data_IF_301736226579
#
_entry.id   IF_301736226579
#
_cell.length_a   1.000
_cell.length_b   1.000
_cell.length_c   1.000
_cell.angle_alpha   90.00
_cell.angle_beta   90.00
_cell.angle_gamma   90.00
#
_symmetry.space_group_name_H-M   'P 1'
#
loop_
_entity.id
_entity.type
_entity.pdbx_description
1 polymer ?
#
# COMPACT_ATOMS: atom_id res chain seq x y z
N UNK A 1 -2.10 -37.79 -21.34
CA UNK A 1 -2.93 -36.82 -20.80
C UNK A 1 -2.70 -35.56 -20.66
N UNK A 2 -3.41 -34.27 -21.04
CA UNK A 2 -3.76 -33.33 -20.24
C UNK A 2 -3.60 -33.08 -18.61
N UNK A 3 -3.71 -33.43 -17.64
CA UNK A 3 -3.78 -34.01 -16.71
C UNK A 3 -2.64 -34.06 -16.29
N UNK A 4 -2.01 -35.29 -16.80
CA UNK A 4 -0.68 -35.68 -16.24
C UNK A 4 0.66 -34.71 -16.66
N UNK A 5 0.30 -33.94 -17.92
CA UNK A 5 0.65 -32.95 -18.31
C UNK A 5 1.09 -31.98 -17.37
N UNK A 6 0.11 -31.64 -16.62
CA UNK A 6 -0.45 -30.44 -15.50
C UNK A 6 0.48 -30.40 -14.80
N UNK A 7 0.19 -32.06 -14.25
CA UNK A 7 0.81 -32.70 -12.79
C UNK A 7 2.55 -32.63 -12.81
N UNK A 8 3.34 -33.08 -14.06
CA UNK A 8 4.64 -33.18 -14.41
C UNK A 8 4.89 -31.41 -14.14
N UNK A 9 4.83 -30.55 -15.55
CA UNK A 9 4.95 -29.32 -14.75
C UNK A 9 4.89 -28.61 -13.96
N UNK A 10 4.06 -28.88 -12.31
CA UNK A 10 3.28 -28.63 -11.64
C UNK A 10 4.99 -29.39 -10.53
N UNK A 11 5.21 -30.61 -10.50
CA UNK A 11 5.72 -31.30 -9.88
C UNK A 11 7.77 -30.69 -10.56
N UNK A 12 7.84 -30.04 -11.70
CA UNK A 12 8.96 -29.69 -12.23
C UNK A 12 8.76 -28.04 -11.41
N UNK A 13 8.36 -27.57 -10.89
CA UNK A 13 8.01 -26.24 -10.45
C UNK A 13 8.59 -25.93 -8.90
N UNK A 14 7.90 -27.10 -8.19
CA UNK A 14 8.07 -26.97 -6.74
C UNK A 14 9.40 -28.22 -6.92
N UNK A 15 9.48 -29.18 -7.42
CA UNK A 15 11.10 -29.93 -7.08
C UNK A 15 12.26 -29.44 -6.29
N UNK A 16 12.79 -28.05 -6.78
CA UNK A 16 13.73 -27.17 -6.54
C UNK A 16 13.64 -26.75 -5.15
N UNK A 17 12.80 -26.66 -4.66
CA UNK A 17 12.29 -26.48 -2.85
C UNK A 17 11.51 -26.78 -2.20
N UNK A 18 10.64 -28.07 -2.74
CA UNK A 18 9.50 -29.05 -1.90
C UNK A 18 9.90 -29.37 -0.51
N UNK A 19 11.05 -29.62 -0.56
CA UNK A 19 11.82 -29.56 1.43
C UNK A 19 11.83 -28.81 2.07
N UNK A 20 11.62 -27.66 1.53
CA UNK A 20 11.64 -26.20 2.21
C UNK A 20 10.59 -25.60 2.91
N UNK A 21 10.77 -25.44 4.10
CA UNK A 21 9.62 -24.70 4.89
C UNK A 21 10.50 -23.67 5.70
N UNK A 22 9.60 -22.66 5.86
CA UNK A 22 9.92 -22.19 7.18
C UNK A 22 9.90 -21.96 8.66
N UNK A 23 11.17 -21.22 9.36
CA UNK A 23 11.83 -22.71 10.37
C UNK A 23 12.02 -23.56 10.54
N UNK A 24 12.53 -23.72 9.28
CA UNK A 24 13.58 -25.40 9.14
C UNK A 24 14.25 -25.23 9.93
N UNK A 25 15.22 -26.41 10.98
CA UNK A 25 16.64 -26.33 11.35
C UNK A 25 17.52 -26.08 10.20
N UNK A 26 18.48 -25.17 10.37
CA UNK A 26 19.70 -25.16 9.17
C UNK A 26 20.38 -26.78 9.17
N UNK A 27 20.53 -27.22 10.62
CA UNK A 27 21.33 -28.57 9.77
C UNK A 27 20.06 -29.45 9.38
N UNK A 28 18.77 -29.63 9.71
CA UNK A 28 17.90 -30.21 9.03
C UNK A 28 18.25 -30.02 7.02
N UNK A 29 18.61 -28.91 6.64
CA UNK A 29 18.48 -28.60 5.55
C UNK A 29 19.66 -28.99 4.58
N UNK A 30 20.63 -29.23 5.81
CA UNK A 30 22.05 -29.91 5.54
C UNK A 30 22.23 -31.74 5.25
N UNK A 31 21.44 -31.73 6.00
CA UNK A 31 20.87 -33.39 6.29
C UNK A 31 19.90 -33.89 4.54
N UNK A 32 19.12 -33.01 4.44
CA UNK A 32 18.23 -32.88 3.67
C UNK A 32 18.73 -32.74 1.58
N UNK A 33 19.76 -32.16 1.74
CA UNK A 33 19.82 -31.44 0.34
C UNK A 33 21.38 -31.43 0.09
N UNK A 34 21.97 -31.68 0.92
CA UNK A 34 23.86 -31.79 1.51
C UNK A 34 24.24 -30.39 2.21
N UNK A 35 25.80 -30.06 1.46
CA UNK A 35 26.54 -29.00 2.11
C UNK A 35 26.32 -27.23 1.17
N UNK A 36 25.79 -26.81 1.43
CA UNK A 36 25.78 -25.68 0.54
C UNK A 36 27.21 -24.63 -0.57
N UNK A 37 26.99 -25.05 -1.19
CA UNK A 37 28.48 -24.60 -2.43
C UNK A 37 29.35 -23.35 -2.04
N UNK A 38 28.37 -22.16 -1.45
CA UNK A 38 28.96 -20.78 -0.93
C UNK A 38 27.98 -20.60 0.47
N UNK A 39 28.42 -19.90 1.66
CA UNK A 39 27.75 -19.05 2.19
C UNK A 39 28.44 -17.74 2.55
N UNK A 40 27.28 -16.91 2.82
CA UNK A 40 27.79 -15.27 2.51
C UNK A 40 26.61 -14.52 3.95
N UNK A 41 27.22 -13.25 4.49
CA UNK A 41 26.57 -12.46 4.80
C UNK A 41 25.85 -11.83 4.33
N UNK A 42 24.56 -11.79 3.88
CA UNK A 42 23.69 -10.73 3.43
C UNK A 42 22.81 -9.66 3.78
N UNK A 43 22.32 -8.69 3.62
CA UNK A 43 20.97 -7.44 4.13
C UNK A 43 20.03 -7.68 3.05
N UNK A 44 18.95 -8.28 3.76
CA UNK A 44 17.67 -8.07 2.46
C UNK A 44 16.95 -7.70 3.09
N UNK A 45 15.85 -6.41 3.11
CA UNK A 45 15.02 -5.34 3.32
C UNK A 45 15.47 -5.15 4.37
N UNK A 46 16.30 -4.64 5.07
CA UNK A 46 16.87 -4.13 6.43
C UNK A 46 17.15 -5.12 7.07
N UNK A 47 16.75 -6.46 6.59
CA UNK A 47 17.54 -7.43 7.92
C UNK A 47 18.63 -8.64 7.82
N UNK A 48 19.61 -8.51 8.68
CA UNK A 48 20.32 -9.47 8.23
C UNK A 48 20.10 -10.97 8.20
N UNK A 49 20.75 -11.95 7.31
CA UNK A 49 20.90 -13.35 6.99
C UNK A 49 22.08 -13.97 7.01
N UNK A 50 22.45 -15.03 6.80
CA UNK A 50 23.12 -15.79 6.27
C UNK A 50 22.80 -16.52 5.17
N UNK A 51 23.00 -16.15 3.97
CA UNK A 51 22.44 -16.73 2.46
C UNK A 51 23.45 -18.22 2.28
N UNK A 52 23.04 -18.97 2.10
CA UNK A 52 23.22 -20.91 1.91
C UNK A 52 22.99 -20.72 0.63
N UNK A 53 23.64 -21.18 -0.62
CA UNK A 53 23.71 -20.63 -1.60
C UNK A 53 23.66 -22.37 -2.30
N UNK A 54 22.77 -22.61 -3.04
CA UNK A 54 22.60 -24.04 -3.86
C UNK A 54 22.37 -24.21 -4.93
N UNK A 55 22.73 -25.13 -6.15
CA UNK A 55 22.30 -24.99 -7.45
C UNK A 55 21.20 -24.29 -7.55
N UNK A 56 19.99 -24.71 -7.13
CA UNK A 56 18.50 -24.38 -7.19
C UNK A 56 17.94 -23.31 -6.68
N UNK A 57 18.40 -23.04 -5.43
CA UNK A 57 18.01 -21.82 -4.75
C UNK A 57 19.01 -20.85 -3.83
N UNK A 58 18.52 -20.78 -2.85
CA UNK A 58 19.25 -19.87 -1.58
C UNK A 58 18.34 -20.24 -0.63
N UNK A 59 19.08 -20.22 0.28
CA UNK A 59 18.13 -20.69 1.57
C UNK A 59 18.74 -19.52 2.71
N UNK A 60 17.77 -18.51 2.94
CA UNK A 60 18.04 -17.38 3.91
C UNK A 60 17.81 -17.97 5.66
N UNK A 61 19.44 -18.11 6.32
CA UNK A 61 19.20 -17.95 7.68
C UNK A 61 19.77 -17.23 8.47
N UNK A 62 18.61 -17.34 9.33
CA UNK A 62 18.93 -16.14 10.82
C UNK A 62 18.42 -17.44 11.95
N UNK A 63 19.37 -17.07 13.45
CA UNK A 63 19.03 -17.59 14.31
C UNK A 63 19.21 -19.41 14.02
N UNK A 64 20.13 -20.03 13.26
CA UNK A 64 19.90 -21.03 12.81
C UNK A 64 18.77 -21.93 12.25
N UNK A 65 17.88 -21.30 11.60
CA UNK A 65 17.04 -21.62 10.93
C UNK A 65 16.48 -20.95 9.54
N UNK A 66 15.54 -21.52 8.59
CA UNK A 66 15.63 -21.04 7.46
C UNK A 66 14.77 -20.23 7.86
N UNK A 67 14.80 -18.85 7.45
CA UNK A 67 13.72 -17.69 7.77
C UNK A 67 13.05 -17.70 6.24
N UNK A 68 13.72 -17.43 5.45
CA UNK A 68 13.02 -17.75 3.88
C UNK A 68 13.92 -17.87 2.61
N UNK A 69 13.64 -18.32 1.13
CA UNK A 69 13.99 -18.44 0.38
C UNK A 69 14.32 -17.96 -0.89
N UNK A 70 15.28 -18.01 -1.81
CA UNK A 70 14.48 -17.80 -3.44
C UNK A 70 15.01 -18.86 -3.90
N UNK A 71 14.23 -19.22 -4.99
CA UNK A 71 14.38 -19.87 -6.22
C UNK A 71 15.16 -19.44 -7.38
N UNK A 72 16.78 -19.88 -7.28
CA UNK A 72 17.27 -19.10 -8.37
C UNK A 72 17.76 -20.24 -9.86
N UNK A 73 16.68 -21.47 -9.69
CA UNK A 73 16.75 -21.63 -11.30
C UNK A 73 15.66 -23.06 -11.53
N UNK A 74 14.72 -22.67 -12.68
CA UNK A 74 13.82 -23.94 -12.94
C UNK A 74 14.35 -25.53 -13.61
N UNK A 75 13.36 -26.16 -13.31
CA UNK A 75 14.14 -27.49 -13.91
C UNK A 75 13.10 -27.41 -15.57
N UNK A 76 12.43 -26.32 -15.52
CA UNK A 76 11.56 -26.04 -16.85
C UNK A 76 11.31 -25.13 -16.79
N UNK A 77 11.38 -24.08 -17.36
CA UNK A 77 11.32 -22.78 -17.53
C UNK A 77 9.47 -22.08 -17.50
N UNK A 78 9.24 -21.56 -16.67
CA UNK A 78 7.68 -20.85 -16.79
C UNK A 78 6.75 -22.12 -16.15
N UNK A 79 7.44 -23.23 -15.78
CA UNK A 79 6.67 -24.58 -15.34
C UNK A 79 4.95 -24.15 -14.61
N UNK A 80 4.88 -23.13 -13.76
CA UNK A 80 3.55 -22.58 -13.83
C UNK A 80 2.49 -22.20 -14.16
N UNK A 81 2.89 -21.81 -15.18
CA UNK A 81 2.20 -21.16 -16.48
C UNK A 81 1.77 -22.31 -17.37
N UNK A 82 2.77 -23.57 -17.91
CA UNK A 82 2.69 -24.66 -18.24
C UNK A 82 1.66 -25.47 -17.66
N UNK A 83 1.68 -25.19 -16.53
CA UNK A 83 1.15 -26.23 -15.70
C UNK A 83 -0.67 -25.94 -15.69
N UNK A 84 -1.30 -24.49 -15.79
CA UNK A 84 -2.46 -23.88 -15.56
C UNK A 84 -2.39 -24.21 -17.38
N UNK A 85 -1.99 -23.66 -18.68
CA UNK A 85 -2.25 -23.76 -19.91
C UNK A 85 -3.30 -25.61 -19.55
N UNK A 86 -1.96 -26.37 -19.61
CA UNK A 86 -2.06 -27.46 -19.43
C UNK A 86 -3.50 -28.27 -18.83
N UNK A 87 -3.88 -27.98 -17.67
CA UNK A 87 -5.27 -27.68 -16.57
C UNK A 87 -6.36 -27.16 -18.06
N UNK A 88 -6.11 -26.74 -17.62
CA UNK A 88 -7.04 -25.86 -18.39
C UNK A 88 -7.55 -26.68 -19.67
N UNK A 89 -6.43 -26.93 -20.35
CA UNK A 89 -6.64 -27.91 -21.78
C UNK A 89 -7.69 -29.12 -21.36
N UNK A 90 -6.72 -30.04 -20.37
CA UNK A 90 -7.62 -30.99 -19.81
C UNK A 90 -9.22 -30.41 -19.45
N UNK A 91 -9.69 -29.44 -19.37
CA UNK A 91 -10.90 -29.37 -18.62
C UNK A 91 -11.77 -28.71 -20.03
N UNK A 92 -11.26 -28.45 -21.11
CA UNK A 92 -11.87 -27.99 -22.44
C UNK A 92 -12.09 -28.45 -23.36
N UNK A 93 -11.19 -30.32 -22.95
CA UNK A 93 -11.43 -31.29 -23.77
C UNK A 93 -12.60 -32.05 -22.94
N UNK A 94 -12.10 -32.68 -21.68
CA UNK A 94 -13.46 -32.89 -21.02
C UNK A 94 -13.75 -32.34 -20.21
N UNK A 95 -15.35 -31.48 -20.08
CA UNK A 95 -15.22 -31.10 -18.71
C UNK A 95 -15.72 -31.95 -17.40
N UNK A 96 -15.69 -33.23 -17.72
CA UNK A 96 -16.07 -34.12 -16.02
C UNK A 96 -14.59 -34.22 -15.83
N UNK A 97 -13.47 -33.65 -16.22
CA UNK A 97 -12.29 -33.60 -15.36
C UNK A 97 -12.30 -32.16 -14.33
N UNK A 98 -12.92 -31.32 -14.30
CA UNK A 98 -13.03 -30.31 -13.33
C UNK A 98 -12.56 -30.63 -12.31
N UNK A 99 -12.95 -31.40 -11.07
CA UNK A 99 -12.29 -31.64 -10.08
C UNK A 99 -11.05 -31.86 -10.06
N UNK A 100 -10.70 -32.74 -10.81
CA UNK A 100 -9.24 -33.05 -11.14
C UNK A 100 -8.30 -31.60 -11.11
N UNK A 101 -8.91 -31.07 -12.22
CA UNK A 101 -8.24 -29.99 -13.01
C UNK A 101 -8.39 -28.57 -11.64
N UNK A 102 -9.67 -28.70 -10.95
CA UNK A 102 -9.44 -27.66 -9.63
C UNK A 102 -8.36 -28.00 -8.89
N UNK A 103 -8.30 -29.08 -8.70
CA UNK A 103 -7.43 -29.58 -7.25
C UNK A 103 -5.65 -29.09 -8.09
N UNK A 104 -5.45 -29.38 -9.03
CA UNK A 104 -4.18 -29.10 -9.60
C UNK A 104 -3.90 -27.35 -10.01
N UNK A 105 -5.19 -26.73 -9.98
CA UNK A 105 -4.89 -25.08 -10.04
C UNK A 105 -4.88 -24.57 -8.65
N UNK A 106 -5.40 -25.48 -7.95
CA UNK A 106 -5.44 -25.02 -6.45
C UNK A 106 -4.00 -25.03 -6.21
N UNK A 107 -3.44 -26.38 -6.06
CA UNK A 107 -2.08 -26.39 -5.80
C UNK A 107 -0.68 -25.42 -6.44
N UNK A 108 -1.04 -25.28 -8.19
CA UNK A 108 -0.48 -24.08 -8.05
C UNK A 108 -0.93 -22.50 -7.90
N UNK A 109 -1.79 -22.34 -7.23
CA UNK A 109 -2.06 -20.60 -7.04
C UNK A 109 -1.48 -20.95 -5.47
N UNK A 110 -1.80 -21.90 -4.67
CA UNK A 110 -1.13 -21.89 -3.42
C UNK A 110 0.68 -22.08 -3.45
N UNK A 111 0.93 -22.48 -4.62
CA UNK A 111 2.21 -22.21 -4.67
C UNK A 111 3.23 -20.94 -5.24
N UNK A 112 2.56 -20.52 -5.99
CA UNK A 112 2.72 -19.13 -6.34
C UNK A 112 2.19 -18.14 -5.46
N UNK A 113 1.44 -17.93 -5.09
CA UNK A 113 1.68 -17.40 -3.56
C UNK A 113 2.61 -17.66 -2.90
N UNK A 114 3.22 -18.92 -2.91
CA UNK A 114 4.50 -18.82 -1.49
C UNK A 114 5.53 -18.45 -2.47
N UNK A 115 5.41 -18.02 -3.18
CA UNK A 115 6.58 -17.88 -4.13
C UNK A 115 6.63 -16.52 -4.60
N UNK A 116 5.48 -15.45 -4.71
CA UNK A 116 5.12 -14.54 -4.17
C UNK A 116 5.56 -13.62 -2.54
N UNK A 117 5.21 -14.48 -1.95
CA UNK A 117 5.96 -14.31 -0.25
C UNK A 117 7.17 -14.18 0.16
N UNK A 118 7.95 -15.08 -0.74
CA UNK A 118 9.20 -15.20 -0.13
C UNK A 118 9.99 -14.44 -1.13
N UNK A 119 9.33 -14.07 -2.47
CA UNK A 119 10.16 -12.94 -3.09
C UNK A 119 9.72 -11.25 -2.11
N UNK A 120 8.93 -11.37 -1.90
CA UNK A 120 8.19 -10.14 -1.07
C UNK A 120 9.91 -9.45 0.24
N UNK A 121 9.98 -11.18 1.28
CA UNK A 121 10.98 -11.00 2.38
C UNK A 121 12.37 -11.25 1.41
N UNK A 122 12.68 -11.57 0.48
CA UNK A 122 13.88 -11.41 -0.47
C UNK A 122 14.25 -9.71 -1.03
N UNK A 123 13.05 -9.12 -1.28
CA UNK A 123 13.23 -7.94 -2.11
C UNK A 123 13.05 -7.77 -3.76
N UNK A 124 12.30 -9.48 -3.96
CA UNK A 124 12.65 -9.38 -5.55
C UNK A 124 10.98 -9.23 -5.90
N UNK A 125 10.51 -7.74 -5.93
CA UNK A 125 9.18 -7.41 -6.08
C UNK A 125 8.64 -7.65 -7.37
N UNK A 126 9.39 -7.84 -8.41
CA UNK A 126 9.03 -7.72 -9.89
C UNK A 126 8.44 -9.49 -9.70
N UNK A 127 9.18 -9.99 -9.08
CA UNK A 127 8.95 -11.79 -9.20
C UNK A 127 7.86 -12.52 -9.02
N UNK A 128 8.13 -11.49 -7.39
CA UNK A 128 6.81 -11.73 -6.25
C UNK A 128 5.88 -11.71 -7.35
N UNK A 129 5.47 -10.04 -7.70
CA UNK A 129 4.25 -9.77 -8.74
C UNK A 129 3.46 -10.66 -9.57
N UNK A 130 4.62 -10.45 -10.29
CA UNK A 130 4.41 -12.37 -10.97
C UNK A 130 3.87 -13.44 -10.93
N UNK A 131 4.52 -14.05 -9.79
CA UNK A 131 4.04 -15.39 -9.07
C UNK A 131 2.51 -15.05 -8.42
N UNK A 132 2.41 -13.86 -7.84
CA UNK A 132 0.80 -13.88 -7.54
C UNK A 132 -0.27 -13.59 -8.58
N UNK A 133 0.13 -12.88 -9.62
CA UNK A 133 -0.63 -12.74 -11.24
C UNK A 133 -0.83 -13.84 -11.15
N UNK A 134 0.34 -14.89 -11.46
CA UNK A 134 -0.37 -16.88 -11.99
C UNK A 134 -0.98 -17.31 -10.89
N UNK A 135 -0.90 -16.81 -9.46
CA UNK A 135 -1.45 -17.72 -8.50
C UNK A 135 -3.09 -17.24 -8.81
N UNK A 136 -3.15 -15.80 -9.17
CA UNK A 136 -5.02 -15.44 -9.87
C UNK A 136 -5.14 -16.02 -11.21
N UNK A 137 -4.26 -16.22 -12.09
CA UNK A 137 -4.63 -16.99 -13.47
C UNK A 137 -5.00 -17.89 -12.82
N UNK A 138 -4.47 -18.93 -12.13
CA UNK A 138 -5.03 -20.82 -12.04
C UNK A 138 -6.29 -20.31 -11.36
N UNK A 139 -6.74 -19.45 -10.19
CA UNK A 139 -7.61 -19.31 -9.96
C UNK A 139 -9.18 -18.69 -11.04
N UNK A 140 -8.58 -17.63 -11.78
CA UNK A 140 -9.67 -17.61 -13.06
C UNK A 140 -9.50 -18.70 -13.82
N UNK A 141 -9.21 -19.56 -14.12
CA UNK A 141 -9.56 -20.80 -14.72
C UNK A 141 -10.67 -21.08 -14.71
N UNK A 142 -11.97 -21.40 -15.80
CA UNK A 142 -13.12 -21.86 -15.85
C UNK A 142 -13.28 -23.13 -14.69
N UNK A 143 -12.32 -23.77 -14.68
CA UNK A 143 -12.66 -25.06 -13.66
C UNK A 143 -12.52 -24.69 -12.35
N UNK A 144 -11.75 -23.98 -11.93
CA UNK A 144 -11.44 -23.25 -10.81
C UNK A 144 -12.89 -22.12 -10.03
N UNK A 145 -12.99 -21.45 -11.20
CA UNK A 145 -14.53 -20.16 -11.10
C UNK A 145 -14.10 -19.19 -9.59
N UNK A 146 -13.29 -19.35 -8.73
CA UNK A 146 -13.40 -18.32 -8.16
C UNK A 146 -11.82 -17.16 -7.69
N UNK A 147 -11.43 -16.65 -8.21
CA UNK A 147 -10.57 -15.83 -8.07
C UNK A 147 -10.58 -14.73 -7.22
N UNK A 148 -9.45 -14.63 -6.40
CA UNK A 148 -9.13 -13.62 -5.47
C UNK A 148 -8.71 -12.72 -5.74
N UNK A 149 -9.31 -11.30 -5.88
CA UNK A 149 -8.73 -9.93 -6.89
C UNK A 149 -7.82 -9.35 -5.74
N UNK A 150 -7.67 -9.93 -4.62
CA UNK A 150 -6.48 -9.39 -3.35
C UNK A 150 -5.18 -9.86 -4.33
N UNK A 151 -5.08 -11.43 -5.28
CA UNK A 151 -3.35 -11.33 -5.52
C UNK A 151 -3.24 -10.19 -6.15
N UNK A 152 -3.96 -10.07 -7.31
CA UNK A 152 -4.23 -8.77 -8.37
C UNK A 152 -3.43 -7.43 -7.56
N UNK A 153 -4.14 -7.20 -6.39
CA UNK A 153 -3.59 -5.91 -5.84
C UNK A 153 -2.08 -6.35 -5.02
N UNK A 154 -2.23 -7.09 -4.19
CA UNK A 154 -0.70 -7.58 -4.23
C UNK A 154 0.61 -7.62 -5.47
N UNK A 155 -0.20 -7.85 -6.66
CA UNK A 155 0.88 -7.59 -7.58
C UNK A 155 1.07 -6.82 -7.95
N UNK A 156 -0.09 -6.15 -8.04
CA UNK A 156 -0.09 -4.01 -8.45
C UNK A 156 0.89 -3.36 -7.71
N UNK A 157 0.84 -3.44 -6.26
CA UNK A 157 1.56 -2.81 -5.12
C UNK A 157 2.60 -2.74 -5.39
N UNK A 158 3.21 -4.52 -5.59
CA UNK A 158 5.11 -5.04 -5.72
C UNK A 158 5.23 -4.30 -6.71
N UNK A 159 4.49 -4.17 -8.21
CA UNK A 159 4.69 -3.79 -9.12
C UNK A 159 5.05 -2.14 -8.93
N UNK A 160 4.11 -1.65 -7.91
CA UNK A 160 4.24 0.00 -7.76
C UNK A 160 5.92 0.50 -6.98
N UNK A 161 6.20 -0.80 -6.01
CA UNK A 161 7.43 -0.62 -5.48
C UNK A 161 8.62 -0.85 -6.46
N UNK A 162 8.57 -2.27 -7.56
CA UNK A 162 9.87 -2.15 -8.23
C UNK A 162 9.99 -0.59 -9.08
N UNK A 163 8.67 -0.19 -9.38
CA UNK A 163 8.81 1.04 -10.35
C UNK A 163 9.41 2.30 -10.22
N UNK A 164 10.23 1.91 -8.88
CA UNK A 164 10.73 2.88 -8.35
C UNK A 164 12.33 2.68 -9.60
N UNK A 165 12.67 1.50 -9.36
CA UNK A 165 14.01 0.95 -9.57
C UNK A 165 13.83 0.85 -11.18
N UNK A 166 12.55 0.21 -12.13
CA UNK A 166 12.29 -0.42 -13.18
C UNK A 166 10.88 0.47 -13.83
N UNK A 167 11.28 1.50 -14.45
CA UNK A 167 9.88 2.56 -14.26
C UNK A 167 8.99 1.35 -15.62
N UNK A 168 9.23 0.86 -16.37
CA UNK A 168 8.35 -0.24 -16.74
C UNK A 168 7.56 -1.12 -15.91
N UNK A 169 7.34 -1.33 -14.52
CA UNK A 169 6.51 -1.84 -13.79
C UNK A 169 5.20 -1.47 -13.61
N UNK A 170 5.54 0.10 -13.09
CA UNK A 170 4.25 0.60 -13.48
C UNK A 170 3.53 0.59 -14.15
N UNK A 171 3.48 0.20 -15.39
CA UNK A 171 2.36 0.04 -16.43
C UNK A 171 1.41 -1.32 -16.34
N UNK A 172 2.76 -2.27 -15.65
CA UNK A 172 2.12 -3.55 -15.19
C UNK A 172 1.19 -2.98 -14.26
N UNK A 173 2.03 -2.29 -12.73
CA UNK A 173 0.90 -2.49 -11.72
C UNK A 173 0.08 -1.38 -11.62
N UNK A 174 -0.31 -0.69 -12.83
CA UNK A 174 -1.42 -0.47 -13.61
C UNK A 174 -2.52 -0.78 -13.63
N UNK A 175 -2.41 -1.65 -14.78
CA UNK A 175 -2.89 -2.78 -15.39
C UNK A 175 -3.35 -4.04 -14.18
N UNK A 176 -2.46 -4.05 -13.50
CA UNK A 176 -3.18 -5.07 -12.00
C UNK A 176 -4.08 -4.55 -11.01
N UNK A 177 -3.68 -3.24 -10.86
CA UNK A 177 -4.53 -2.96 -9.83
C UNK A 177 -6.03 -2.33 -10.36
N UNK A 178 -5.78 -1.62 -11.80
CA UNK A 178 -7.48 -1.73 -12.39
C UNK A 178 -8.10 -2.54 -12.74
N UNK A 179 -7.49 -3.89 -12.75
CA UNK A 179 -8.44 -5.21 -12.75
C UNK A 179 -8.92 -5.78 -11.57
N UNK A 180 -8.14 -5.22 -10.51
CA UNK A 180 -8.60 -5.88 -8.90
C UNK A 180 -9.66 -4.67 -8.81
N UNK A 181 -9.86 -3.32 -9.00
CA UNK A 181 -11.04 -2.74 -9.11
C UNK A 181 -11.97 -3.04 -9.53
N UNK A 182 -12.07 -3.39 -10.97
CA UNK A 182 -13.04 -4.07 -11.52
C UNK A 182 -13.92 -5.07 -11.11
N UNK A 183 -12.55 -6.18 -10.36
CA UNK A 183 -13.52 -7.35 -9.72
C UNK A 183 -13.66 -7.28 -8.51
N UNK A 184 -14.12 -5.54 -8.26
CA UNK A 184 -15.01 -5.41 -6.71
C UNK A 184 -13.95 -5.14 -5.75
N UNK A 185 -12.65 -5.35 -5.79
CA UNK A 185 -11.70 -5.31 -4.96
C UNK A 185 -11.76 -3.94 -3.74
N UNK A 186 -11.58 -3.58 -3.01
CA UNK A 186 -11.42 -2.19 -2.35
C UNK A 186 -11.02 -3.36 -0.45
N UNK A 187 -9.22 -3.09 -0.39
CA UNK A 187 -8.67 -2.86 0.85
C UNK A 187 -9.49 -1.31 1.87
N UNK A 188 -9.70 -1.80 2.99
CA UNK A 188 -10.08 -1.43 4.05
C UNK A 188 -9.78 -0.06 3.99
N UNK A 189 -8.76 0.63 3.53
CA UNK A 189 -8.10 1.87 3.61
C UNK A 189 -8.47 2.47 2.33
N UNK A 190 -8.17 1.93 1.05
CA UNK A 190 -8.29 2.35 -0.26
C UNK A 190 -6.80 2.70 -0.63
N UNK A 191 -6.04 2.24 0.52
CA UNK A 191 -5.00 2.38 -0.84
C UNK A 191 -4.51 1.87 -1.98
N UNK A 192 -5.43 1.14 -2.36
CA UNK A 192 -5.06 0.44 -4.43
C UNK A 192 -5.35 2.12 -4.99
N UNK A 193 -6.38 3.05 -4.22
CA UNK A 193 -6.18 4.60 -5.04
C UNK A 193 -5.08 5.12 -5.16
N UNK A 194 -4.20 4.90 -4.10
CA UNK A 194 -2.79 6.00 -3.73
C UNK A 194 -1.88 4.84 -4.46
N UNK A 195 -1.45 3.58 -4.79
CA UNK A 195 -0.74 2.91 -5.29
C UNK A 195 -1.20 3.35 -7.71
N UNK A 196 -2.45 3.36 -7.77
CA UNK A 196 -2.82 3.68 -8.77
C UNK A 196 -2.40 4.97 -9.11
N UNK A 197 -2.30 5.99 -7.99
CA UNK A 197 -1.59 7.08 -8.30
C UNK A 197 -0.19 7.48 -8.51
N UNK A 198 0.43 6.38 -7.82
CA UNK A 198 2.06 6.21 -8.15
C UNK A 198 2.79 5.92 -9.35
N UNK A 199 1.36 4.03 -9.61
CA UNK A 199 1.66 3.80 -11.20
C UNK A 199 1.59 5.03 -12.17
N UNK A 200 0.65 5.92 -12.27
CA UNK A 200 0.46 6.66 -13.42
C UNK A 200 1.49 8.18 -13.09
N UNK A 201 1.79 8.58 -11.59
CA UNK A 201 2.48 9.56 -11.57
C UNK A 201 4.31 9.23 -12.18
N UNK A 202 4.10 7.59 -11.91
CA UNK A 202 5.46 7.39 -12.26
C UNK A 202 6.05 6.99 -13.44
N UNK A 203 4.92 7.38 -14.36
CA UNK A 203 4.66 7.62 -16.28
C UNK A 203 4.94 8.97 -16.75
N UNK A 204 4.77 9.61 -15.94
CA UNK A 204 4.24 11.48 -16.00
C UNK A 204 5.14 11.94 -17.19
N UNK A 205 6.95 11.45 -17.39
CA UNK A 205 7.70 11.89 -18.26
C UNK A 205 7.40 10.89 -19.34
N UNK A 206 7.01 9.92 -19.54
CA UNK A 206 6.58 9.29 -20.60
C UNK A 206 5.73 9.72 -21.54
N UNK A 207 4.37 10.44 -20.93
CA UNK A 207 3.00 10.70 -21.22
C UNK A 207 2.38 11.72 -19.91
N UNK A 208 2.33 12.82 -20.11
CA UNK A 208 1.29 14.12 -19.39
C UNK A 208 0.38 13.38 -19.40
N UNK A 209 -0.47 12.62 -20.08
CA UNK A 209 -1.80 12.63 -19.54
C UNK A 209 -1.58 11.58 -18.65
N UNK A 210 -0.68 10.96 -18.13
CA UNK A 210 -0.46 9.99 -16.84
C UNK A 210 -0.89 10.46 -15.83
N UNK A 211 -0.78 11.87 -15.54
CA UNK A 211 -0.64 13.61 -14.62
C UNK A 211 -2.00 13.44 -14.24
N UNK A 212 -3.32 13.05 -15.12
CA UNK A 212 -4.58 13.26 -15.26
C UNK A 212 -5.07 12.00 -14.23
N UNK A 213 -4.67 11.08 -14.77
CA UNK A 213 -5.06 9.97 -15.04
C UNK A 213 -4.83 9.61 -12.96
N UNK A 214 -3.09 10.39 -13.19
CA UNK A 214 -3.07 10.05 -11.28
C UNK A 214 -4.18 10.81 -10.68
N UNK A 215 -4.38 11.67 -11.09
CA UNK A 215 -5.10 12.98 -10.21
C UNK A 215 -6.67 12.15 -10.52
N UNK A 216 -7.18 11.49 -11.51
CA UNK A 216 -8.49 10.84 -11.19
C UNK A 216 -8.43 9.61 -10.48
N UNK A 217 -7.12 8.61 -10.57
CA UNK A 217 -7.18 7.65 -9.29
C UNK A 217 -7.70 8.37 -7.94
N UNK A 218 -6.80 9.43 -7.32
CA UNK A 218 -6.57 9.88 -6.32
C UNK A 218 -8.22 10.77 -5.94
N UNK A 219 -8.73 11.31 -6.72
CA UNK A 219 -10.49 11.86 -6.65
C UNK A 219 -11.31 10.78 -6.26
N UNK A 220 -10.94 9.35 -7.60
CA UNK A 220 -11.99 8.12 -7.03
C UNK A 220 -11.75 7.31 -5.55
N UNK A 221 -10.53 7.33 -5.37
CA UNK A 221 -10.43 7.10 -4.13
C UNK A 221 -10.52 8.26 -2.77
N UNK A 222 -10.43 9.57 -3.05
CA UNK A 222 -11.10 10.48 -1.94
C UNK A 222 -12.67 10.52 -1.98
N UNK A 223 -13.60 9.79 -2.75
CA UNK A 223 -15.01 9.89 -2.55
C UNK A 223 -15.73 8.83 -1.38
N UNK A 224 -14.29 7.86 -1.91
CA UNK A 224 -14.70 6.40 -1.38
C UNK A 224 -14.19 6.56 0.38
N UNK A 225 -12.99 7.08 0.56
CA UNK A 225 -11.92 6.82 1.35
C UNK A 225 -11.52 8.43 1.83
N UNK A 226 -12.40 9.54 2.53
CA UNK A 226 -11.89 10.61 2.76
C UNK A 226 -11.13 10.94 3.17
N UNK A 227 -11.17 10.14 4.65
CA UNK A 227 -9.82 10.24 5.76
C UNK A 227 -8.45 9.67 5.54
N UNK A 228 -8.01 8.65 4.47
CA UNK A 228 -7.35 7.80 3.59
C UNK A 228 -6.46 9.22 3.61
N UNK A 229 -5.32 9.66 4.87
CA UNK A 229 -4.42 10.68 4.73
C UNK A 229 -3.11 10.49 2.94
N UNK A 230 -3.11 9.24 2.97
CA UNK A 230 -1.91 9.16 1.80
C UNK A 230 -2.82 9.95 0.36
N UNK A 231 -4.16 9.28 0.16
CA UNK A 231 -4.71 9.56 -1.58
C UNK A 231 -4.81 11.24 -0.87
N UNK A 232 -5.08 11.93 0.09
CA UNK A 232 -5.21 13.36 0.70
C UNK A 232 -3.34 13.88 0.28
N UNK A 233 -2.67 13.41 1.07
CA UNK A 233 -1.26 13.93 0.48
C UNK A 233 -0.98 13.97 -0.89
N UNK A 234 -1.42 13.05 -1.40
CA UNK A 234 -1.17 13.13 -2.99
C UNK A 234 -1.94 14.21 -4.27
N UNK A 235 -3.39 14.21 -3.48
CA UNK A 235 -3.88 15.38 -3.88
C UNK A 235 -3.45 16.65 -3.65
N UNK A 236 -3.39 16.86 -2.55
CA UNK A 236 -2.25 17.91 -2.26
C UNK A 236 -1.08 18.24 -3.27
N UNK A 237 0.04 17.40 -3.21
CA UNK A 237 1.08 17.00 -3.92
C UNK A 237 0.42 17.52 -5.93
N UNK A 238 -0.27 17.32 -5.94
CA UNK A 238 -0.73 17.61 -7.16
C UNK A 238 -1.24 18.88 -8.06
N UNK A 239 -2.27 19.35 -6.74
CA UNK A 239 -2.43 20.44 -6.82
C UNK A 239 -1.63 21.95 -6.66
N UNK A 240 -0.65 21.32 -5.72
CA UNK A 240 0.49 22.63 -5.34
C UNK A 240 1.93 22.51 -6.31
N UNK A 241 1.73 21.29 -7.12
CA UNK A 241 2.84 21.21 -8.32
C UNK A 241 2.95 21.92 -9.63
N UNK A 242 3.52 23.23 -9.42
CA UNK A 242 3.25 24.45 -10.76
C UNK A 242 3.39 23.48 -12.16
N UNK A 243 4.22 22.24 -11.39
CA UNK A 243 4.62 21.44 -13.10
C UNK A 243 3.63 20.28 -13.61
N UNK A 244 2.68 19.93 -12.55
CA UNK A 244 1.71 18.93 -12.98
C UNK A 244 0.60 19.74 -13.37
N UNK A 245 0.26 21.05 -12.92
CA UNK A 245 -1.13 21.69 -14.13
C UNK A 245 -2.35 20.78 -13.97
N UNK A 246 -2.38 20.36 -13.03
CA UNK A 246 -3.75 19.40 -12.86
C UNK A 246 -5.00 20.58 -12.57
N UNK A 247 -4.98 21.45 -12.05
CA UNK A 247 -5.81 22.19 -11.72
C UNK A 247 -5.63 23.38 -10.49
N UNK A 248 -6.13 24.25 -10.43
CA UNK A 248 -6.27 25.21 -9.12
C UNK A 248 -6.55 24.51 -7.27
N UNK A 249 -5.88 24.47 -6.56
CA UNK A 249 -6.24 24.46 -4.90
C UNK A 249 -7.85 24.35 -4.38
N UNK A 250 -8.25 25.24 -5.11
CA UNK A 250 -9.87 25.40 -5.15
C UNK A 250 -9.97 24.49 -5.73
N UNK A 251 -10.17 24.03 -6.68
CA UNK A 251 -11.32 22.92 -6.67
C UNK A 251 -11.22 21.73 -6.19
N UNK A 252 -10.17 21.30 -5.53
CA UNK A 252 -9.39 20.12 -4.15
C UNK A 252 -10.86 20.56 -3.38
N UNK A 253 -10.96 21.80 -2.63
CA UNK A 253 -11.78 22.76 -1.90
C UNK A 253 -12.93 22.32 -2.37
N UNK A 254 -13.59 22.39 -3.24
CA UNK A 254 -14.88 22.33 -3.78
C UNK A 254 -15.52 21.10 -3.85
N UNK A 255 -14.44 20.04 -4.22
CA UNK A 255 -14.61 18.62 -4.68
C UNK A 255 -15.07 18.25 -2.84
N UNK A 256 -14.32 18.66 -1.57
CA UNK A 256 -14.61 18.05 -1.12
C UNK A 256 -15.86 18.54 0.06
N UNK A 257 -15.89 19.61 -0.45
CA UNK A 257 -17.35 20.35 -0.04
C UNK A 257 -18.21 19.84 -0.67
N UNK A 258 -18.06 19.74 -1.81
CA UNK A 258 -19.72 19.06 -2.05
C UNK A 258 -20.08 17.94 -1.87
N UNK A 259 -18.68 17.13 -1.23
CA UNK A 259 -19.14 15.68 -0.61
C UNK A 259 -19.86 16.23 0.75
N UNK A 260 -19.56 17.07 1.64
CA UNK A 260 -19.92 17.89 2.94
C UNK A 260 -21.65 17.49 2.62
N UNK A 261 -21.53 18.89 1.34
CA UNK A 261 -23.38 19.18 1.31
C UNK A 261 -23.69 17.84 0.96
N UNK A 262 -23.60 17.03 0.49
CA UNK A 262 -24.67 15.41 0.65
C UNK A 262 -24.38 14.61 1.60
N UNK A 263 -23.53 14.89 2.48
CA UNK A 263 -23.44 14.03 3.59
C UNK A 263 -22.63 14.65 4.61
N UNK A 264 -23.75 16.02 5.62
CA UNK A 264 -22.89 17.00 6.63
C UNK A 264 -22.67 16.37 7.52
N UNK A 265 -22.99 15.45 7.84
CA UNK A 265 -22.34 14.20 9.05
C UNK A 265 -21.47 13.15 9.36
N UNK A 266 -20.93 13.11 7.72
CA UNK A 266 -19.77 11.96 8.12
C UNK A 266 -18.37 12.86 8.42
N UNK A 267 -18.23 12.37 9.75
CA UNK A 267 -17.19 12.69 10.01
C UNK A 267 -15.63 12.74 9.48
N UNK A 268 -15.37 11.92 8.38
CA UNK A 268 -14.26 11.67 7.70
C UNK A 268 -13.99 12.33 6.86
N UNK A 269 -15.34 13.44 5.82
CA UNK A 269 -15.51 14.01 5.09
C UNK A 269 -14.77 15.54 5.74
N UNK A 270 -15.31 16.34 6.92
CA UNK A 270 -14.70 17.10 7.58
C UNK A 270 -13.41 17.03 8.23
N UNK A 271 -12.71 15.72 8.42
CA UNK A 271 -11.38 15.42 9.25
C UNK A 271 -10.49 15.37 7.64
N UNK A 272 -10.77 15.12 6.69
CA UNK A 272 -10.30 15.21 5.20
C UNK A 272 -10.54 16.98 4.71
N UNK A 273 -10.92 17.74 5.04
CA UNK A 273 -11.45 18.92 5.04
C UNK A 273 -10.53 19.88 5.80
N UNK A 274 -10.22 19.18 6.89
CA UNK A 274 -9.32 19.84 7.68
C UNK A 274 -7.96 19.80 7.23
N UNK A 275 -7.43 18.66 6.92
CA UNK A 275 -5.92 18.19 6.63
C UNK A 275 -5.82 19.01 5.64
N UNK A 276 -6.66 19.03 4.00
CA UNK A 276 -6.73 19.80 3.01
C UNK A 276 -6.25 21.30 3.18
N UNK A 277 -6.91 22.20 3.87
CA UNK A 277 -6.47 23.43 4.79
C UNK A 277 -5.65 23.36 5.22
N UNK A 278 -5.22 22.98 6.40
CA UNK A 278 -3.95 22.43 6.78
C UNK A 278 -2.85 22.62 5.68
N UNK A 279 -2.62 21.98 4.91
CA UNK A 279 -1.97 21.39 4.32
C UNK A 279 -1.88 22.91 2.67
N UNK A 280 -2.84 23.51 2.85
CA UNK A 280 -2.56 24.89 1.99
C UNK A 280 -2.49 25.65 2.91
N UNK A 281 -1.82 25.65 4.08
CA UNK A 281 -1.59 26.72 5.24
C UNK A 281 -2.65 27.68 5.87
N UNK A 282 -4.29 27.28 4.98
CA UNK A 282 -5.41 27.93 5.42
C UNK A 282 -5.91 27.63 6.89
N UNK A 283 -5.01 28.14 8.27
CA UNK A 283 -5.76 27.33 9.35
C UNK A 283 -6.55 27.63 9.88
N UNK A 284 -7.14 28.78 9.47
CA UNK A 284 -8.40 29.07 10.30
C UNK A 284 -9.44 27.91 9.76
N UNK A 285 -9.58 27.73 8.71
CA UNK A 285 -11.02 26.75 7.71
C UNK A 285 -10.33 25.22 8.35
N UNK A 286 -9.16 25.15 8.36
CA UNK A 286 -8.32 24.15 9.15
C UNK A 286 -9.11 23.71 10.45
N UNK A 287 -8.85 24.51 11.32
CA UNK A 287 -9.43 24.63 12.75
C UNK A 287 -10.77 24.09 12.51
N UNK A 288 -11.66 25.57 11.63
CA UNK A 288 -13.22 25.14 11.58
C UNK A 288 -13.94 23.89 11.56
N UNK A 289 -13.29 23.10 10.56
CA UNK A 289 -12.90 22.07 10.04
C UNK A 289 -13.39 20.86 10.78
N UNK A 290 -11.85 20.90 11.58
CA UNK A 290 -11.66 20.01 12.58
C UNK A 290 -12.60 20.09 13.80
N UNK A 291 -13.02 21.48 13.87
CA UNK A 291 -14.01 21.72 15.30
C UNK A 291 -15.53 21.16 15.00
N UNK A 292 -15.86 21.04 13.45
CA UNK A 292 -16.84 20.33 13.11
C UNK A 292 -16.63 18.67 13.53
N UNK A 293 -15.86 18.17 13.40
CA UNK A 293 -15.26 16.70 13.71
C UNK A 293 -15.56 16.36 14.96
N UNK A 294 -15.05 17.17 16.66
CA UNK A 294 -15.13 17.25 17.21
C UNK A 294 -16.54 17.09 18.01
N UNK A 295 -17.29 18.44 17.26
CA UNK A 295 -18.88 18.64 17.42
C UNK A 295 -19.53 17.19 16.78
N UNK A 296 -18.98 16.85 15.92
CA UNK A 296 -20.02 15.68 15.45
C UNK A 296 -19.26 14.05 15.96
N UNK A 297 -18.27 14.19 16.68
CA UNK A 297 -17.72 13.33 17.21
C UNK A 297 -16.76 13.50 18.54
N UNK A 298 -17.26 13.96 20.13
CA UNK A 298 -16.14 14.68 21.09
C UNK A 298 -15.27 13.74 21.35
N UNK A 299 -15.64 12.17 21.42
CA UNK A 299 -14.30 11.41 21.67
C UNK A 299 -13.78 10.60 20.41
N UNK A 300 -13.62 11.46 19.47
CA UNK A 300 -12.49 11.22 18.31
C UNK A 300 -11.35 11.53 19.16
N UNK A 301 -10.18 10.69 19.51
CA UNK A 301 -8.54 10.82 19.74
C UNK A 301 -8.30 12.07 18.33
N UNK A 302 -8.19 11.37 17.71
CA UNK A 302 -7.11 12.22 16.51
C UNK A 302 -8.14 13.21 16.10
N UNK A 303 -9.38 13.75 16.16
CA UNK A 303 -9.96 15.18 16.04
C UNK A 303 -9.46 16.13 17.18
N UNK A 304 -9.42 16.04 18.51
CA UNK A 304 -9.07 16.26 19.03
C UNK A 304 -7.92 16.72 19.64
N UNK A 305 -6.76 15.76 18.94
CA UNK A 305 -5.24 15.75 18.85
C UNK A 305 -4.60 17.05 17.48
N UNK A 306 -5.54 16.83 16.58
CA UNK A 306 -5.16 17.43 15.31
C UNK A 306 -5.54 19.03 15.23
N UNK A 307 -6.95 19.29 15.93
CA UNK A 307 -7.48 20.58 16.33
C UNK A 307 -6.33 21.17 18.01
N UNK A 308 -5.85 20.59 18.45
CA UNK A 308 -4.57 21.46 19.38
C UNK A 308 -3.62 21.60 18.27
N UNK A 309 -2.83 20.74 17.89
CA UNK A 309 -1.38 20.69 17.08
C UNK A 309 -1.77 21.61 15.97
N UNK A 310 -2.87 22.31 15.30
CA UNK A 310 -3.40 22.89 14.14
C UNK A 310 -3.97 24.99 14.84
N UNK A 311 -3.86 24.39 16.34
CA UNK A 311 -3.81 25.96 17.05
C UNK A 311 -2.55 26.09 16.97
N UNK A 312 -1.69 25.11 17.49
CA UNK A 312 -0.26 24.99 18.22
C UNK A 312 0.60 25.70 16.90
N UNK A 313 0.52 25.45 15.68
CA UNK A 313 1.05 25.33 14.31
C UNK A 313 0.61 27.10 14.05
N UNK A 314 -0.85 27.39 14.18
CA UNK A 314 -1.21 28.69 13.45
C UNK A 314 -0.17 29.98 14.37
N UNK A 315 -0.20 29.64 15.85
CA UNK A 315 0.25 30.35 16.76
C UNK A 315 1.71 30.56 16.87
N UNK A 316 2.23 29.07 16.09
CA UNK A 316 4.03 29.64 15.81
C UNK A 316 4.18 30.38 14.60
N UNK A 317 3.28 29.94 13.43
CA UNK A 317 3.14 30.99 12.05
C UNK A 317 2.92 32.40 12.39
N UNK A 318 2.34 32.69 13.40
CA UNK A 318 2.44 33.99 13.88
C UNK A 318 3.25 34.52 14.58
N UNK A 319 3.64 33.92 15.52
CA UNK A 319 5.57 34.22 16.47
C UNK A 319 6.28 34.52 15.13
N UNK A 320 6.32 33.24 13.94
CA UNK A 320 7.45 33.73 13.32
C UNK A 320 7.01 34.69 12.27
N UNK A 321 5.45 35.35 11.78
CA UNK A 321 5.41 36.68 11.39
C UNK A 321 6.04 37.98 12.40
N UNK A 322 5.56 37.79 13.06
CA UNK A 322 5.75 38.82 14.17
C UNK A 322 8.03 39.26 14.30
N UNK A 323 8.40 38.20 14.36
CA UNK A 323 9.51 37.88 14.72
C UNK A 323 10.58 38.79 13.02
N UNK A 324 9.79 38.84 12.02
CA UNK A 324 10.09 38.55 10.76
C UNK A 324 9.46 40.58 10.86
N UNK A 325 8.55 41.19 11.36
CA UNK A 325 8.00 42.29 10.84
C UNK A 325 9.04 43.41 12.28
N UNK A 326 9.05 44.81 11.01
CA UNK A 326 9.43 45.95 12.12
C UNK A 326 8.02 46.67 12.72
N UNK A 327 8.26 46.61 14.21
CA UNK A 327 7.44 47.42 15.15
C UNK A 327 7.67 48.92 15.07
N UNK A 328 6.85 49.45 15.18
CA UNK A 328 6.58 50.65 15.60
C UNK A 328 6.27 51.56 16.50
N UNK A 329 6.03 50.61 17.57
CA UNK A 329 5.95 50.50 18.90
C UNK A 329 6.18 49.39 19.46
N UNK A 330 6.62 49.24 20.82
CA UNK A 330 6.92 48.36 22.06
C UNK A 330 5.10 47.87 22.23
N UNK A 331 4.13 48.85 22.13
CA UNK A 331 2.57 48.48 22.71
C UNK A 331 1.87 47.74 21.40
N UNK A 332 2.70 47.99 19.74
CA UNK A 332 2.48 47.09 18.65
C UNK A 332 3.08 45.69 18.93
N UNK A 333 3.74 45.31 19.27
CA UNK A 333 4.80 44.14 19.57
C UNK A 333 3.82 43.40 20.76
N UNK A 334 3.43 43.56 21.46
CA UNK A 334 2.96 43.06 23.17
C UNK A 334 1.42 42.54 22.78
N UNK A 335 0.89 43.70 21.72
CA UNK A 335 -0.54 43.13 21.29
C UNK A 335 -0.34 41.87 20.29
N UNK A 336 0.28 41.78 19.34
CA UNK A 336 0.66 40.83 18.74
C UNK A 336 1.06 39.45 19.60
N UNK A 337 1.77 39.79 20.43
CA UNK A 337 2.37 38.53 21.36
C UNK A 337 1.20 37.91 22.28
N UNK A 338 0.43 39.29 22.75
CA UNK A 338 -0.73 38.83 23.18
C UNK A 338 -1.98 37.99 22.25
N UNK A 339 -1.79 38.13 20.96
CA UNK A 339 -3.06 37.65 20.59
C UNK A 339 -2.35 36.31 19.71
N UNK A 340 -0.88 35.79 19.60
CA UNK A 340 -0.35 34.73 19.29
C UNK A 340 -0.51 33.55 20.54
N UNK A 341 -0.31 34.11 21.58
CA UNK A 341 -0.40 33.88 23.46
C UNK A 341 -2.15 33.14 23.63
N UNK A 342 -3.07 34.20 22.94
CA UNK A 342 -3.96 33.28 23.03
C UNK A 342 -4.14 32.36 22.40
N UNK A 343 -3.73 32.19 20.94
CA UNK A 343 -3.86 31.30 19.72
C UNK A 343 -3.29 29.99 20.37
N UNK A 344 -2.28 30.08 21.11
CA UNK A 344 -1.69 28.58 22.08
C UNK A 344 -2.45 27.87 22.95
N UNK A 345 -3.41 28.95 23.99
CA UNK A 345 -4.43 28.82 25.08
C UNK A 345 -5.32 28.28 24.64
N UNK A 346 -5.78 28.40 23.33
CA UNK A 346 -6.99 28.10 22.85
C UNK A 346 -7.04 26.15 22.34
N UNK A 347 -5.27 25.97 22.54
CA UNK A 347 -4.93 24.29 22.38
C UNK A 347 -4.86 23.69 23.27
N UNK A 348 -4.77 24.00 24.76
CA UNK A 348 -4.97 23.15 25.94
C UNK A 348 -6.54 22.51 26.00
N UNK A 349 -7.29 23.05 26.24
CA UNK A 349 -8.35 22.36 26.63
C UNK A 349 -8.42 20.85 25.21
N UNK A 350 -8.28 20.78 24.08
CA UNK A 350 -8.16 19.59 23.20
C UNK A 350 -7.04 18.59 23.38
N UNK A 351 -5.78 18.94 23.88
CA UNK A 351 -4.61 17.92 24.02
C UNK A 351 -5.51 17.49 25.72
N UNK A 352 -5.77 18.71 26.55
CA UNK A 352 -6.51 17.64 27.65
C UNK A 352 -7.68 16.56 27.52
N UNK A 353 -8.37 17.08 26.31
CA UNK A 353 -9.69 16.25 26.13
C UNK A 353 -8.62 14.75 25.62
N UNK A 354 -7.75 14.91 24.65
CA UNK A 354 -7.14 13.00 24.89
C UNK A 354 -6.37 12.74 25.44
N UNK A 355 -5.87 13.20 26.90
CA UNK A 355 -5.32 12.66 27.97
C UNK A 355 -6.51 11.84 28.61
N UNK A 356 -7.93 12.32 28.13
CA UNK A 356 -8.95 11.67 29.19
C UNK A 356 -9.15 10.76 28.34
N UNK A 357 -9.17 10.28 26.79
CA UNK A 357 -9.34 9.00 26.26
C UNK A 357 -8.29 8.15 26.20
N UNK A 358 -6.93 8.44 26.90
CA UNK A 358 -5.87 7.78 26.77
C UNK A 358 -5.73 7.09 28.28
N UNK A 359 -6.06 7.67 29.26
CA UNK A 359 -5.54 7.62 30.42
C UNK A 359 -6.28 5.56 30.67
N UNK A 360 -5.59 5.28 31.45
CA UNK A 360 -6.09 3.68 31.74
C UNK A 360 -7.26 3.92 33.07
N UNK A 361 -8.37 3.53 33.01
CA UNK A 361 -9.39 3.67 33.68
C UNK A 361 -8.60 3.39 34.96
N UNK A 362 -9.08 3.96 36.45
CA UNK A 362 -8.55 3.63 37.69
C UNK A 362 -9.01 2.29 38.07
N UNK A 363 -9.81 1.61 37.37
CA UNK A 363 -10.35 0.48 37.63
C UNK A 363 -10.12 -0.77 36.94
N UNK A 364 -8.79 -1.39 37.06
CA UNK A 364 -8.66 -2.13 36.87
C UNK A 364 -6.90 -2.71 37.52
#
# INVERSE_FOLDING_TARGET
TWINRGKAFYEAAIEPTKNLFVNMDAAMLKLAVGEPASTESVTLVNVPYEAWVYPWFTAYIKDGKIATWSQTQWVIEDAPAKAIEAYNKAYEMDPKTADKVKEGLKQISDFCSQVGNTGIDTGNYADAADAYALAFEAQSSPAHGNPEPALLYYAGYLRTVDGAANPASYVIGADYLNKALDLGYNDEEGNIYYYLFHCYYGQKDADKANVLKAKDALVAGIKKFPKNERILDGLVQLYTNPEDSVGDPADLVALIDAAIESNPENVDLWFGRGRIFFALKQYDESIASFRKVVELKPDLFEGNYYLGVFYTIKADEMNKVMNEKQYSSQAAYDADLKAANAVYMEAIPWFENCLLYTSPSPRD
#
